data_IF_300669222533
#
_entry.id   IF_300669222533
#
_cell.length_a   1.000
_cell.length_b   1.000
_cell.length_c   1.000
_cell.angle_alpha   90.00
_cell.angle_beta   90.00
_cell.angle_gamma   90.00
#
_symmetry.space_group_name_H-M   'P 1'
#
loop_
_entity.id
_entity.type
_entity.pdbx_description
1 polymer ?
#
# COMPACT_ATOMS: atom_id res chain seq x y z
N UNK A 1 -0.37 3.99 -8.44
CA UNK A 1 -1.55 3.69 -7.88
C UNK A 1 -2.10 3.78 -6.66
N UNK A 2 -1.13 3.48 -6.01
CA UNK A 2 -1.06 3.63 -4.41
C UNK A 2 -1.12 5.29 -3.84
N UNK A 3 0.20 6.22 -4.52
CA UNK A 3 -0.49 7.52 -4.28
C UNK A 3 -2.02 7.78 -4.39
N UNK A 4 -3.27 7.60 -5.24
CA UNK A 4 -4.30 7.89 -5.49
C UNK A 4 -5.54 7.02 -4.19
N UNK A 5 -4.67 6.14 -4.01
CA UNK A 5 -5.37 5.59 -2.80
C UNK A 5 -5.63 6.14 -1.23
N UNK A 6 -4.35 7.08 -1.22
CA UNK A 6 -4.43 7.78 -0.01
C UNK A 6 -4.76 9.01 -0.45
N UNK A 7 -4.68 9.60 -1.69
CA UNK A 7 -5.71 11.16 -1.90
C UNK A 7 -6.93 10.28 -1.94
N UNK A 8 -7.49 9.55 -2.53
CA UNK A 8 -9.22 9.44 -1.78
C UNK A 8 -9.42 9.02 -0.79
N UNK A 9 -8.36 8.51 -0.07
CA UNK A 9 -9.14 8.58 1.80
C UNK A 9 -8.88 9.88 2.80
N UNK A 10 -8.06 10.25 2.41
CA UNK A 10 -7.57 11.94 2.62
C UNK A 10 -8.77 12.85 2.33
N UNK A 11 -9.24 12.53 1.11
CA UNK A 11 -10.32 13.35 0.78
C UNK A 11 -11.70 12.76 1.01
N UNK A 12 -11.45 12.04 1.59
CA UNK A 12 -13.19 11.26 1.83
C UNK A 12 -13.36 11.75 3.90
N UNK A 13 -12.01 12.17 4.24
CA UNK A 13 -11.75 12.64 5.50
C UNK A 13 -11.99 14.24 5.88
N UNK A 14 -11.21 15.05 5.08
CA UNK A 14 -11.51 16.22 4.33
C UNK A 14 -12.87 16.62 4.65
N UNK A 15 -13.68 15.72 2.94
CA UNK A 15 -14.82 16.31 3.13
C UNK A 15 -15.51 16.02 4.25
N UNK A 16 -15.37 14.93 4.95
CA UNK A 16 -16.06 14.49 5.90
C UNK A 16 -15.94 15.34 7.36
N UNK A 17 -15.52 15.89 7.90
CA UNK A 17 -15.02 16.61 8.91
C UNK A 17 -14.34 17.70 8.70
N UNK A 18 -13.11 17.76 7.52
CA UNK A 18 -12.53 19.20 7.64
C UNK A 18 -11.42 18.83 8.17
N UNK A 19 -10.96 18.31 8.97
CA UNK A 19 -9.60 17.80 9.18
C UNK A 19 -8.54 17.51 8.73
N UNK A 20 -7.27 17.24 8.67
CA UNK A 20 -6.21 16.80 7.94
C UNK A 20 -5.75 15.27 8.79
N UNK A 21 -5.62 14.68 8.20
CA UNK A 21 -5.26 13.16 8.62
C UNK A 21 -3.59 12.48 8.00
N UNK A 22 -3.10 12.05 8.67
CA UNK A 22 -1.86 11.25 8.29
C UNK A 22 -2.09 9.64 8.59
N UNK A 23 -1.73 9.29 7.25
CA UNK A 23 -1.59 7.57 7.30
C UNK A 23 -0.92 7.34 8.28
N UNK A 24 -1.32 6.34 9.27
CA UNK A 24 -0.34 5.62 9.98
C UNK A 24 -0.49 4.17 9.79
N UNK A 25 -1.25 3.40 9.10
CA UNK A 25 -1.22 1.84 9.01
C UNK A 25 -1.71 1.77 7.17
N UNK A 26 -1.31 0.93 6.42
CA UNK A 26 -2.26 0.10 5.46
C UNK A 26 -1.74 -1.05 5.15
N UNK A 27 -2.79 -2.09 5.26
CA UNK A 27 -2.80 -3.27 5.02
C UNK A 27 -2.57 -4.16 3.82
N UNK A 28 -1.91 -5.31 3.78
CA UNK A 28 -1.88 -5.88 2.42
C UNK A 28 -2.59 -4.87 1.46
N UNK A 29 -2.12 -4.75 0.25
CA UNK A 29 -2.58 -4.10 -0.99
C UNK A 29 -2.30 -5.46 -2.36
N UNK A 30 -3.63 -6.13 -2.60
CA UNK A 30 -3.14 -6.62 -3.96
C UNK A 30 -3.95 -6.53 -4.99
N UNK A 31 -3.25 -6.32 -6.50
CA UNK A 31 -3.94 -5.86 -7.89
C UNK A 31 -4.42 -6.98 -8.03
N UNK A 32 -5.48 -7.74 -8.11
CA UNK A 32 -6.42 -8.58 -8.48
C UNK A 32 -6.30 -8.93 -10.17
N UNK A 33 -6.84 -7.15 -11.08
CA UNK A 33 -7.29 -7.38 -12.08
C UNK A 33 -5.63 -6.11 -12.49
N UNK A 34 -5.22 -6.76 -14.02
CA UNK A 34 -4.34 -5.41 -14.15
C UNK A 34 -5.24 -4.49 -15.49
N UNK A 35 -4.11 -3.30 -14.76
CA UNK A 35 -4.99 -1.96 -15.60
C UNK A 35 -4.82 -1.51 -16.60
N UNK A 36 -4.93 -1.59 -17.93
CA UNK A 36 -4.20 -1.01 -19.46
C UNK A 36 -4.72 0.70 -19.50
N UNK A 37 -3.49 0.95 -20.17
CA UNK A 37 -3.78 2.24 -21.05
C UNK A 37 -5.05 2.58 -21.74
N UNK A 38 -5.49 3.98 -21.02
CA UNK A 38 -6.59 4.21 -21.57
C UNK A 38 -8.09 3.96 -20.67
N UNK A 39 -7.24 2.62 -19.82
CA UNK A 39 -8.87 2.69 -18.52
C UNK A 39 -9.11 3.77 -17.79
N UNK A 40 -10.03 4.27 -16.96
CA UNK A 40 -10.47 5.45 -16.16
C UNK A 40 -10.24 4.40 -14.88
N UNK A 41 -9.97 4.95 -14.11
CA UNK A 41 -9.80 4.55 -12.19
C UNK A 41 -10.56 4.96 -11.60
N UNK A 42 -11.38 4.32 -10.66
CA UNK A 42 -12.25 5.24 -9.91
C UNK A 42 -12.12 4.69 -8.63
N UNK A 43 -11.58 5.63 -8.03
CA UNK A 43 -11.61 5.34 -6.50
C UNK A 43 -12.64 5.65 -5.38
N UNK A 44 -12.67 4.23 -4.53
CA UNK A 44 -14.15 5.12 -3.96
C UNK A 44 -13.92 4.86 -2.48
N UNK A 45 -13.64 5.41 -1.67
CA UNK A 45 -13.51 5.60 -0.23
C UNK A 45 -14.69 5.90 0.77
N UNK A 46 -14.51 4.95 1.93
CA UNK A 46 -15.54 5.21 3.02
C UNK A 46 -14.49 5.01 4.43
N UNK A 47 -15.05 5.96 5.28
CA UNK A 47 -14.95 5.90 6.52
C UNK A 47 -15.89 4.94 7.21
N UNK A 48 -15.01 3.94 7.86
CA UNK A 48 -16.12 3.12 8.32
C UNK A 48 -15.63 2.65 9.83
N UNK A 49 -14.78 3.32 10.08
CA UNK A 49 -14.69 3.25 11.52
C UNK A 49 -14.03 4.49 12.30
N UNK A 50 -14.47 4.95 13.13
CA UNK A 50 -13.89 6.17 13.68
C UNK A 50 -13.83 6.22 15.31
N UNK A 51 -12.52 6.04 15.95
CA UNK A 51 -12.08 6.12 17.28
C UNK A 51 -12.18 7.81 17.79
N UNK A 52 -11.54 7.40 18.57
CA UNK A 52 -11.03 8.84 19.15
C UNK A 52 -10.31 10.18 18.11
N UNK A 53 -9.35 9.79 17.60
CA UNK A 53 -8.01 10.51 16.95
C UNK A 53 -8.00 9.84 15.53
N UNK A 54 -8.16 8.49 15.57
CA UNK A 54 -7.87 7.37 14.44
C UNK A 54 -9.22 7.19 13.53
N UNK A 55 -9.28 7.07 12.04
CA UNK A 55 -10.45 6.76 11.09
C UNK A 55 -9.36 5.69 10.60
N UNK A 56 -10.50 4.48 10.50
CA UNK A 56 -9.95 3.85 9.67
C UNK A 56 -11.17 4.00 8.37
N UNK A 57 -10.40 3.22 7.18
CA UNK A 57 -10.63 3.56 5.54
C UNK A 57 -10.43 2.59 4.67
N UNK A 58 -11.58 2.25 4.19
CA UNK A 58 -11.35 1.37 2.89
C UNK A 58 -12.04 1.71 2.18
N UNK A 59 -11.04 1.65 1.09
CA UNK A 59 -10.88 2.12 -0.56
C UNK A 59 -10.99 0.68 -1.58
N UNK A 60 -11.63 1.05 -2.56
CA UNK A 60 -11.91 0.53 -3.27
C UNK A 60 -11.48 0.92 -4.87
N UNK A 61 -10.76 0.16 -5.55
CA UNK A 61 -10.19 0.74 -6.72
C UNK A 61 -10.92 -0.02 -7.68
N UNK A 62 -11.66 0.59 -8.65
CA UNK A 62 -12.44 0.21 -9.84
C UNK A 62 -11.83 0.41 -11.60
N UNK A 63 -11.24 -0.28 -12.22
CA UNK A 63 -10.90 0.07 -13.97
C UNK A 63 -12.16 0.18 -14.39
N UNK A 64 -12.46 0.84 -15.18
CA UNK A 64 -13.28 1.32 -16.63
C UNK A 64 -12.71 1.24 -17.72
N UNK A 65 -13.30 0.34 -18.48
CA UNK A 65 -12.35 -0.13 -19.88
C UNK A 65 -13.67 0.71 -21.41
N UNK A 66 -13.47 1.91 -21.85
CA UNK A 66 -14.45 2.36 -22.73
C UNK A 66 -14.78 1.56 -23.63
N UNK A 67 -13.79 0.66 -24.01
CA UNK A 67 -13.91 0.01 -25.67
C UNK A 67 -14.54 -1.05 -25.06
N UNK A 68 -14.83 -1.89 -24.04
CA UNK A 68 -15.32 -3.35 -23.78
C UNK A 68 -16.82 -2.82 -23.08
N UNK A 69 -16.95 -1.54 -22.59
CA UNK A 69 -17.66 -1.27 -21.88
C UNK A 69 -17.95 -2.16 -20.46
N UNK A 70 -16.56 -2.44 -19.57
CA UNK A 70 -16.63 -3.15 -19.00
C UNK A 70 -16.10 -2.77 -17.76
N UNK A 71 -16.38 -2.69 -15.97
CA UNK A 71 -16.32 -2.69 -14.93
C UNK A 71 -14.83 -3.54 -14.33
N UNK A 72 -13.88 -3.58 -13.85
CA UNK A 72 -13.27 -4.92 -12.67
C UNK A 72 -12.47 -4.20 -11.77
N UNK A 73 -12.91 -4.88 -10.71
CA UNK A 73 -11.93 -4.63 -9.67
C UNK A 73 -10.69 -4.43 -9.62
N UNK A 74 -9.61 -3.61 -9.50
CA UNK A 74 -8.11 -3.43 -9.41
C UNK A 74 -7.44 -3.97 -7.82
N UNK A 75 -8.08 -3.47 -7.18
CA UNK A 75 -8.06 -3.72 -5.55
C UNK A 75 -8.77 -3.35 -4.53
N UNK A 76 -8.56 -3.53 -3.36
CA UNK A 76 -9.09 -2.68 -2.47
C UNK A 76 -7.78 -2.47 -1.58
N UNK A 77 -8.31 -1.70 -0.75
CA UNK A 77 -6.99 -1.08 0.47
C UNK A 77 -7.78 -0.85 1.66
N UNK A 78 -7.20 -1.30 3.15
CA UNK A 78 -7.50 -0.87 4.60
C UNK A 78 -6.69 -0.67 4.76
N UNK A 79 -6.80 0.91 5.83
CA UNK A 79 -6.06 1.64 6.06
C UNK A 79 -6.32 2.61 7.36
N UNK A 80 -5.43 2.80 8.25
CA UNK A 80 -5.60 3.76 9.76
C UNK A 80 -5.22 5.25 9.19
N UNK A 81 -5.90 6.03 9.71
CA UNK A 81 -5.94 7.54 9.34
C UNK A 81 -5.57 8.07 10.88
N UNK A 82 -4.60 8.88 11.20
CA UNK A 82 -4.84 9.53 12.74
C UNK A 82 -4.59 11.71 12.38
N UNK A 83 -5.94 11.89 13.15
CA UNK A 83 -6.36 13.42 12.73
C UNK A 83 -5.03 13.92 13.64
N UNK A 84 -4.94 14.50 13.23
CA UNK A 84 -3.43 15.84 13.82
C UNK A 84 -3.42 17.29 13.79
N UNK A 85 -2.89 17.32 15.20
CA UNK A 85 -3.03 18.99 15.05
C UNK A 85 -1.54 19.78 14.12
N UNK A 86 -1.29 21.10 14.11
CA UNK A 86 -0.91 21.48 13.17
C UNK A 86 1.17 21.38 13.79
N UNK A 87 1.20 20.61 15.23
CA UNK A 87 2.82 20.29 15.84
C UNK A 87 2.64 18.19 15.23
N UNK A 88 1.96 18.19 15.00
CA UNK A 88 1.49 16.52 14.46
C UNK A 88 1.07 15.46 15.70
N UNK A 89 0.89 16.01 16.89
CA UNK A 89 -0.01 15.13 17.31
C UNK A 89 -1.38 14.97 17.44
N UNK A 90 -1.83 13.67 17.91
CA UNK A 90 -3.48 13.20 17.56
C UNK A 90 -4.20 14.44 18.22
N UNK A 91 -5.38 14.47 17.42
CA UNK A 91 -6.64 15.31 17.57
C UNK A 91 -7.59 14.89 17.61
N UNK A 92 -8.52 14.60 18.22
CA UNK A 92 -9.91 14.37 18.73
C UNK A 92 -10.24 14.84 17.38
N UNK A 93 -11.35 14.25 16.55
CA UNK A 93 -12.29 14.64 15.50
C UNK A 93 -13.51 14.35 16.20
N UNK A 94 -14.44 13.98 16.63
CA UNK A 94 -15.75 14.08 17.25
C UNK A 94 -16.42 13.26 16.24
N UNK A 95 -16.09 11.99 15.16
CA UNK A 95 -16.77 11.99 14.48
C UNK A 95 -17.56 10.52 14.94
N UNK A 96 -18.84 10.35 14.88
CA UNK A 96 -19.25 9.00 14.99
C UNK A 96 -19.91 8.61 13.77
N UNK A 97 -19.99 7.60 13.64
CA UNK A 97 -20.10 6.88 12.55
C UNK A 97 -21.50 5.45 12.38
N UNK A 98 -22.58 6.14 11.83
CA UNK A 98 -23.86 5.12 11.81
C UNK A 98 -23.68 4.64 10.31
N UNK A 99 -23.82 3.01 9.77
CA UNK A 99 -24.10 2.33 8.94
C UNK A 99 -25.37 2.42 7.96
N UNK A 100 -25.10 3.22 7.60
CA UNK A 100 -27.12 3.39 6.74
C UNK A 100 -26.61 2.38 6.20
N UNK A 101 -28.17 1.92 5.37
CA UNK A 101 -28.25 0.71 4.79
C UNK A 101 -27.39 -0.96 5.20
N UNK A 102 -28.16 -1.81 4.37
CA UNK A 102 -27.62 -3.16 4.91
C UNK A 102 -26.63 -3.26 4.54
N UNK A 103 -25.86 -2.11 3.90
CA UNK A 103 -24.28 -2.52 3.27
C UNK A 103 -23.23 -2.19 4.02
N UNK A 104 -23.98 -0.71 4.84
CA UNK A 104 -22.74 -0.21 5.22
C UNK A 104 -22.43 -0.52 6.83
N UNK A 105 -23.70 -1.26 7.38
CA UNK A 105 -23.61 -1.84 8.43
C UNK A 105 -22.49 -2.92 8.07
N UNK A 106 -22.77 -4.04 7.63
CA UNK A 106 -21.63 -4.81 7.32
C UNK A 106 -20.54 -4.94 7.14
N UNK A 107 -20.17 -3.58 6.51
CA UNK A 107 -18.82 -2.89 5.92
C UNK A 107 -18.04 -1.76 7.54
N UNK A 108 -19.07 -1.38 8.49
CA UNK A 108 -18.15 -1.39 9.78
C UNK A 108 -18.31 -2.69 10.78
N UNK A 109 -18.84 -3.75 10.59
CA UNK A 109 -18.75 -4.83 11.37
C UNK A 109 -17.07 -5.50 10.60
N UNK A 110 -16.98 -5.82 9.37
CA UNK A 110 -15.97 -6.09 9.04
C UNK A 110 -14.79 -5.24 9.02
N UNK A 111 -14.38 -3.98 8.69
CA UNK A 111 -13.80 -3.27 9.19
C UNK A 111 -13.60 -3.11 10.86
N UNK A 112 -14.14 -3.59 12.01
CA UNK A 112 -13.95 -3.41 13.24
C UNK A 112 -13.25 -4.58 13.51
N UNK A 113 -13.80 -5.57 12.98
CA UNK A 113 -13.11 -7.12 13.26
C UNK A 113 -11.48 -6.89 12.48
N UNK A 114 -11.77 -6.32 11.26
CA UNK A 114 -10.23 -5.89 10.88
C UNK A 114 -9.23 -5.12 11.59
N UNK A 115 -9.95 -4.14 12.44
CA UNK A 115 -8.85 -2.75 13.11
C UNK A 115 -8.52 -4.09 14.18
N UNK A 116 -9.07 -4.87 14.96
CA UNK A 116 -8.33 -5.77 16.06
C UNK A 116 -7.23 -6.17 15.12
N UNK A 117 -7.09 -6.63 14.56
CA UNK A 117 -5.96 -7.60 14.07
C UNK A 117 -4.85 -6.71 13.02
N UNK A 118 -5.10 -5.32 12.54
CA UNK A 118 -4.38 -4.60 12.41
C UNK A 118 -3.59 -3.59 13.63
N UNK A 119 -4.25 -3.17 14.52
CA UNK A 119 -3.47 -3.19 16.05
C UNK A 119 -2.52 -3.91 16.40
N UNK A 120 -2.57 -5.35 16.58
CA UNK A 120 -2.09 -6.41 16.92
C UNK A 120 -0.77 -6.60 15.83
N UNK A 121 -0.56 -6.38 14.17
CA UNK A 121 -0.09 -6.03 13.73
C UNK A 121 0.78 -5.14 13.89
N UNK A 122 0.77 -4.12 14.10
CA UNK A 122 1.38 -2.43 14.58
C UNK A 122 1.74 -2.31 16.03
N UNK A 123 1.58 -3.51 16.89
CA UNK A 123 2.39 -3.19 17.75
C UNK A 123 3.36 -4.60 17.57
N UNK A 124 3.47 -5.59 16.85
CA UNK A 124 4.38 -6.58 16.55
C UNK A 124 5.45 -6.07 16.23
N UNK A 125 5.20 -4.83 14.74
CA UNK A 125 6.01 -4.23 14.37
C UNK A 125 6.63 -3.40 15.11
N UNK A 126 6.40 -2.29 15.49
CA UNK A 126 6.61 -1.75 16.51
C UNK A 126 7.88 -2.01 17.43
N UNK A 127 8.08 -3.38 18.01
CA UNK A 127 8.41 -3.93 18.67
C UNK A 127 9.76 -4.55 18.12
N UNK A 128 9.59 -5.00 16.47
CA UNK A 128 10.86 -5.64 15.73
C UNK A 128 11.37 -4.58 14.90
N UNK A 129 11.49 -3.51 14.63
CA UNK A 129 11.19 -2.60 14.09
C UNK A 129 12.54 -1.92 14.35
N UNK A 130 12.89 -1.85 15.92
CA UNK A 130 14.15 -1.38 16.53
C UNK A 130 15.49 -2.34 16.51
N UNK A 131 15.15 -3.38 16.07
CA UNK A 131 16.50 -4.70 15.41
C UNK A 131 16.30 -4.64 14.36
N UNK A 132 15.50 -4.31 13.33
CA UNK A 132 15.27 -4.31 11.65
C UNK A 132 16.78 -3.53 11.50
N UNK A 133 17.93 -3.93 10.88
CA UNK A 133 18.60 -3.21 10.17
C UNK A 133 18.31 -2.77 9.21
N UNK A 134 18.23 -2.10 7.93
CA UNK A 134 18.04 -1.75 6.39
C UNK A 134 19.09 -2.65 5.58
N UNK A 135 19.13 -3.86 5.44
CA UNK A 135 19.40 -4.55 4.43
C UNK A 135 19.68 -4.02 2.73
N UNK A 136 21.28 -3.91 2.33
CA UNK A 136 20.90 -3.78 1.25
C UNK A 136 22.14 -4.57 0.48
N UNK A 137 21.23 -5.61 0.10
CA UNK A 137 21.80 -6.66 -0.66
C UNK A 137 22.12 -6.63 -2.40
N UNK A 138 22.80 -7.46 -2.98
CA UNK A 138 23.73 -7.42 -3.97
C UNK A 138 22.34 -6.41 -5.14
N UNK A 139 21.62 -6.99 -5.16
CA UNK A 139 20.98 -6.31 -6.25
C UNK A 139 19.90 -4.71 -5.40
N UNK A 140 20.24 -3.90 -5.67
CA UNK A 140 20.12 -2.65 -4.73
C UNK A 140 19.83 -1.43 -5.60
N UNK A 141 18.89 -0.64 -4.86
CA UNK A 141 18.98 0.71 -5.03
C UNK A 141 18.96 1.47 -4.01
N UNK A 142 19.71 2.51 -4.00
CA UNK A 142 20.04 3.40 -2.64
C UNK A 142 19.60 5.25 -3.48
N UNK A 143 18.67 5.41 -2.51
CA UNK A 143 18.23 6.92 -2.98
C UNK A 143 18.33 7.88 -1.71
N UNK A 144 19.24 9.07 -1.98
CA UNK A 144 19.14 10.23 -0.69
C UNK A 144 18.28 11.35 -1.00
N UNK A 145 17.14 11.78 -0.42
CA UNK A 145 16.69 13.20 -0.77
C UNK A 145 16.30 13.89 0.67
N UNK A 146 16.51 15.14 0.63
CA UNK A 146 15.57 16.05 1.05
C UNK A 146 13.93 16.37 0.66
N UNK A 147 13.66 15.96 2.02
CA UNK A 147 11.99 16.33 1.76
C UNK A 147 11.70 17.72 1.82
N UNK A 148 10.65 17.87 0.50
CA UNK A 148 11.12 19.25 0.24
C UNK A 148 9.28 19.88 0.17
N UNK A 149 8.56 21.04 0.14
CA UNK A 149 7.19 21.28 0.37
C UNK A 149 6.00 20.43 -0.15
N UNK A 150 7.05 20.51 -1.31
CA UNK A 150 6.02 19.62 -2.26
C UNK A 150 5.80 18.38 -2.29
N UNK A 151 6.53 17.34 -1.02
CA UNK A 151 6.53 16.05 -0.82
C UNK A 151 5.37 15.96 0.34
N UNK A 152 4.92 17.18 0.79
CA UNK A 152 4.33 17.52 2.45
C UNK A 152 2.32 18.09 2.07
N UNK A 153 1.58 17.98 3.01
CA UNK A 153 0.73 18.12 3.65
C UNK A 153 0.82 19.05 4.28
N UNK A 154 -0.38 20.38 4.25
CA UNK A 154 -0.09 21.88 5.62
C UNK A 154 0.37 21.60 6.57
N UNK A 155 0.29 20.35 7.30
CA UNK A 155 0.96 19.89 8.71
C UNK A 155 2.73 20.13 8.32
N UNK A 156 3.40 20.27 7.74
CA UNK A 156 4.79 20.06 7.39
C UNK A 156 5.55 18.60 7.23
N UNK A 157 4.24 17.81 7.34
CA UNK A 157 4.61 16.15 7.28
C UNK A 157 4.54 15.52 5.84
N UNK A 158 5.23 15.13 5.77
CA UNK A 158 5.45 13.86 4.57
C UNK A 158 4.56 13.46 4.14
N UNK A 159 3.93 13.69 3.19
CA UNK A 159 1.97 12.92 3.01
C UNK A 159 2.95 11.31 2.31
N UNK A 160 2.28 10.43 2.97
CA UNK A 160 2.34 9.43 2.53
C UNK A 160 2.06 8.97 1.07
N UNK A 161 0.92 9.61 0.21
CA UNK A 161 0.92 8.98 -1.08
C UNK A 161 2.09 9.36 -1.65
N UNK A 162 3.06 10.55 -1.12
CA UNK A 162 4.16 10.70 -2.08
C UNK A 162 5.50 9.69 -2.00
N UNK A 163 5.22 9.33 -0.19
CA UNK A 163 5.88 8.53 -0.09
C UNK A 163 6.01 6.92 -0.51
N UNK A 164 4.78 6.36 -0.89
CA UNK A 164 4.23 5.22 -1.72
C UNK A 164 4.69 5.08 -2.89
N UNK A 165 4.79 6.59 -3.59
CA UNK A 165 5.00 6.31 -5.27
C UNK A 165 6.51 6.23 -5.19
N UNK A 166 7.39 7.18 -4.31
CA UNK A 166 8.79 6.78 -3.98
C UNK A 166 8.99 5.28 -3.66
N UNK A 167 8.04 4.65 -3.44
CA UNK A 167 9.11 3.46 -2.41
C UNK A 167 8.64 2.22 -3.84
N UNK A 168 7.48 2.44 -4.43
CA UNK A 168 6.67 1.86 -5.75
C UNK A 168 8.32 2.06 -7.18
N UNK A 169 8.30 3.11 -7.23
CA UNK A 169 9.29 3.33 -7.69
C UNK A 169 10.99 3.26 -7.99
N UNK A 170 11.37 3.35 -6.73
CA UNK A 170 12.65 2.50 -6.31
C UNK A 170 12.15 0.64 -6.50
N UNK A 171 11.04 0.54 -6.27
CA UNK A 171 11.27 -1.33 -6.10
C UNK A 171 10.98 -1.16 -7.66
N UNK A 172 9.93 -0.91 -8.70
CA UNK A 172 9.72 -0.89 -10.04
C UNK A 172 10.72 -0.32 -10.69
N UNK A 173 11.67 0.37 -10.24
CA UNK A 173 13.89 0.13 -11.04
C UNK A 173 14.17 -1.06 -10.92
N UNK A 174 14.16 -1.99 -9.85
CA UNK A 174 15.32 -2.97 -9.45
C UNK A 174 14.48 -4.21 -9.84
N UNK A 175 13.22 -4.18 -9.67
CA UNK A 175 12.56 -4.92 -10.40
C UNK A 175 12.70 -5.28 -12.25
N UNK A 176 12.56 -4.53 -12.50
CA UNK A 176 12.70 -3.93 -14.17
C UNK A 176 14.22 -4.37 -14.02
N UNK A 177 15.10 -3.78 -14.12
CA UNK A 177 16.55 -3.87 -14.06
C UNK A 177 16.91 -5.62 -14.16
N UNK A 178 16.01 -6.46 -13.02
CA UNK A 178 16.53 -7.86 -12.72
C UNK A 178 15.76 -8.51 -13.88
N UNK A 179 14.51 -7.89 -14.62
CA UNK A 179 13.66 -9.24 -15.59
C UNK A 179 14.03 -8.91 -16.67
N UNK A 180 14.96 -7.85 -16.63
CA UNK A 180 15.50 -6.95 -18.27
C UNK A 180 13.67 -6.78 -19.44
N UNK A 181 12.65 -6.69 -18.69
CA UNK A 181 11.47 -6.51 -19.45
C UNK A 181 10.88 -6.11 -18.73
N UNK A 182 9.91 -6.10 -19.12
CA UNK A 182 8.16 -5.21 -18.16
C UNK A 182 7.99 -5.77 -16.85
N UNK A 183 7.77 -4.75 -16.12
CA UNK A 183 7.08 -5.64 -14.87
C UNK A 183 5.87 -5.05 -14.42
N UNK A 184 4.75 -5.91 -13.59
CA UNK A 184 3.56 -5.14 -12.89
C UNK A 184 3.94 -5.49 -11.18
N UNK A 185 3.50 -4.62 -10.57
CA UNK A 185 3.07 -4.51 -9.11
C UNK A 185 1.75 -5.48 -9.11
N UNK A 186 2.14 -6.29 -8.49
CA UNK A 186 1.14 -7.81 -7.89
C UNK A 186 0.54 -7.58 -6.82
N UNK A 187 1.36 -6.97 -5.73
CA UNK A 187 0.93 -7.25 -4.26
C UNK A 187 2.28 -6.00 -3.54
N UNK A 188 1.98 -5.40 -2.45
CA UNK A 188 2.13 -4.76 -1.20
C UNK A 188 1.62 -4.94 -0.20
N UNK A 189 2.97 -5.48 0.47
CA UNK A 189 2.69 -6.07 1.66
C UNK A 189 2.42 -4.94 2.95
N UNK A 190 1.90 -4.58 3.83
CA UNK A 190 1.17 -3.78 5.12
C UNK A 190 2.78 -2.88 5.27
N UNK A 191 2.31 -1.39 5.73
CA UNK A 191 3.01 -0.53 5.30
C UNK A 191 2.87 0.28 7.24
N UNK A 192 3.77 0.41 7.55
CA UNK A 192 3.57 0.91 9.14
C UNK A 192 4.36 2.38 9.33
N UNK A 193 3.60 3.46 9.77
CA UNK A 193 4.51 4.50 9.54
C UNK A 193 4.97 4.95 10.80
N UNK A 194 6.13 4.12 11.76
CA UNK A 194 6.29 4.70 13.19
C UNK A 194 6.79 5.86 13.66
N UNK A 195 7.08 6.93 13.03
CA UNK A 195 7.23 8.40 12.89
C UNK A 195 7.48 9.22 11.54
N UNK A 196 6.97 10.12 12.05
CA UNK A 196 6.79 11.14 11.28
C UNK A 196 7.95 11.89 10.59
N UNK A 197 8.05 11.88 8.77
CA UNK A 197 9.01 12.59 8.65
C UNK A 197 8.68 13.40 7.98
N UNK A 198 9.39 14.92 8.54
CA UNK A 198 9.11 16.06 8.20
C UNK A 198 9.54 17.05 7.00
N UNK A 199 8.93 18.13 6.49
CA UNK A 199 9.52 18.97 5.30
C UNK A 199 11.20 19.57 6.41
N UNK A 200 11.63 19.18 5.57
CA UNK A 200 13.81 19.34 5.76
C UNK A 200 14.11 18.44 6.51
N UNK A 201 13.96 16.89 6.70
CA UNK A 201 14.56 15.88 6.71
C UNK A 201 14.66 15.94 5.37
N UNK A 202 16.22 14.56 5.94
CA UNK A 202 16.81 14.04 4.30
C UNK A 202 16.80 12.57 4.91
N UNK A 203 16.01 11.69 3.99
CA UNK A 203 15.45 10.32 4.04
C UNK A 203 16.85 9.67 3.07
N UNK A 204 16.62 8.28 3.66
CA UNK A 204 17.38 7.25 2.56
C UNK A 204 16.29 6.73 2.03
N UNK A 205 15.83 6.02 0.86
CA UNK A 205 15.13 5.15 0.20
C UNK A 205 16.00 4.01 -0.09
N UNK A 206 16.37 2.78 0.41
CA UNK A 206 16.65 1.48 -0.31
C UNK A 206 15.45 0.38 -0.37
N UNK A 207 15.99 -0.29 -1.61
CA UNK A 207 15.27 -1.27 -2.37
C UNK A 207 16.12 -2.40 -2.69
N UNK A 208 15.94 -3.39 -2.34
CA UNK A 208 16.96 -4.71 -2.36
C UNK A 208 15.68 -5.89 -2.83
N UNK A 209 16.36 -6.35 -3.84
CA UNK A 209 15.37 -7.92 -4.36
C UNK A 209 15.67 -8.90 -3.17
N UNK A 210 14.92 -9.51 -2.78
CA UNK A 210 15.20 -10.33 -1.59
C UNK A 210 15.04 -12.03 -2.28
N UNK A 211 14.04 -12.14 -3.32
CA UNK A 211 13.67 -13.47 -4.09
C UNK A 211 13.38 -13.36 -5.51
N UNK A 212 13.25 -14.22 -6.31
CA UNK A 212 12.87 -14.31 -6.94
C UNK A 212 12.05 -16.18 -6.81
N UNK A 213 10.70 -16.24 -7.37
CA UNK A 213 10.35 -16.71 -7.89
C UNK A 213 10.01 -17.41 -9.88
N UNK A 214 9.37 -17.99 -10.00
CA UNK A 214 9.02 -18.60 -11.18
C UNK A 214 8.91 -17.18 -12.05
N UNK A 215 7.93 -16.18 -12.11
CA UNK A 215 7.47 -15.49 -12.76
C UNK A 215 7.42 -14.18 -12.12
N UNK A 216 7.75 -14.01 -10.70
CA UNK A 216 7.52 -13.34 -9.30
C UNK A 216 8.79 -13.31 -9.13
N UNK A 217 9.20 -11.84 -8.19
CA UNK A 217 9.78 -11.31 -7.16
C UNK A 217 9.58 -10.68 -6.40
N UNK A 218 10.44 -10.66 -5.27
CA UNK A 218 10.04 -9.81 -3.90
C UNK A 218 11.07 -8.47 -4.01
N UNK A 219 10.66 -7.18 -3.40
CA UNK A 219 11.93 -6.34 -3.36
C UNK A 219 11.19 -5.86 -1.82
N UNK A 220 12.37 -6.30 -0.89
CA UNK A 220 12.06 -5.08 0.15
C UNK A 220 12.28 -3.68 0.37
N UNK A 221 11.83 -3.12 0.75
CA UNK A 221 11.68 -1.35 0.57
C UNK A 221 11.98 -1.10 2.02
N UNK A 222 12.72 -0.25 2.47
CA UNK A 222 13.08 0.58 3.29
C UNK A 222 13.28 2.27 3.71
N UNK A 223 12.65 2.57 4.33
CA UNK A 223 12.83 4.18 4.40
C UNK A 223 13.44 4.59 5.96
N UNK A 224 14.44 5.31 6.08
CA UNK A 224 15.08 5.97 7.34
C UNK A 224 15.93 7.12 7.44
N UNK A 225 15.92 7.83 8.50
CA UNK A 225 16.73 9.32 8.07
C UNK A 225 18.16 8.70 7.56
N UNK A 226 18.84 9.53 6.89
CA UNK A 226 19.89 9.70 6.21
C UNK A 226 21.01 9.58 6.90
N UNK A 227 21.42 10.12 8.40
CA UNK A 227 21.99 9.77 9.15
C UNK A 227 22.04 8.85 10.61
N UNK A 228 20.52 8.84 10.56
CA UNK A 228 19.93 7.89 12.04
C UNK A 228 19.37 6.55 11.07
N UNK A 229 20.70 5.25 10.79
CA UNK A 229 20.83 4.15 10.34
C UNK A 229 19.86 3.17 11.15
N UNK A 230 19.83 3.21 12.38
CA UNK A 230 18.66 2.42 13.17
C UNK A 230 17.44 2.71 13.23
N UNK A 231 16.96 3.94 12.84
CA UNK A 231 15.45 4.69 12.66
C UNK A 231 14.53 4.28 11.45
N UNK A 232 14.08 3.01 10.98
CA UNK A 232 13.39 3.10 10.28
C UNK A 232 12.11 3.56 10.46
N UNK A 233 11.78 4.23 9.75
CA UNK A 233 10.26 4.85 9.54
C UNK A 233 9.30 4.07 9.08
N UNK A 234 9.56 3.37 7.86
CA UNK A 234 9.23 2.20 7.18
C UNK A 234 9.57 1.36 6.88
N UNK A 235 9.33 -0.25 6.61
CA UNK A 235 9.49 -1.00 5.91
C UNK A 235 8.77 -1.69 4.99
N UNK A 236 8.43 -2.32 4.19
CA UNK A 236 7.54 -2.92 3.30
C UNK A 236 8.24 -3.69 2.24
N UNK A 237 7.40 -4.68 1.93
CA UNK A 237 7.52 -5.83 0.55
C UNK A 237 6.71 -5.43 -0.46
N UNK A 238 7.22 -5.63 -1.51
CA UNK A 238 6.85 -5.50 -3.07
C UNK A 238 6.91 -6.59 -3.81
N UNK A 239 5.56 -6.96 -4.58
CA UNK A 239 5.39 -8.53 -5.46
C UNK A 239 5.53 -8.19 -6.85
N UNK A 240 6.92 -7.88 -7.38
CA UNK A 240 6.48 -7.76 -8.63
C UNK A 240 6.27 -8.74 -9.50
N UNK A 241 5.33 -8.98 -10.83
CA UNK A 241 5.73 -10.07 -11.73
C UNK A 241 6.24 -9.53 -13.32
N UNK A 242 6.92 -10.28 -13.77
CA UNK A 242 7.68 -10.12 -15.05
C UNK A 242 6.40 -10.15 -16.26
N UNK A 243 6.62 -9.25 -17.00
CA UNK A 243 4.64 -9.50 -18.06
C UNK A 243 6.15 -9.43 -19.95
N UNK A 244 5.28 -10.46 -20.42
CA UNK A 244 5.93 -9.88 -21.98
C UNK A 244 5.03 -8.89 -22.76
N UNK A 245 5.15 -8.80 -24.04
CA UNK A 245 4.81 -6.97 -24.94
C UNK A 245 3.19 -7.65 -24.74
N UNK A 246 2.68 -9.03 -24.42
CA UNK A 246 1.15 -9.05 -24.55
C UNK A 246 0.60 -8.82 -22.97
N UNK A 247 1.39 -8.65 -21.98
CA UNK A 247 0.89 -8.42 -20.92
C UNK A 247 0.66 -9.98 -20.10
N UNK A 248 1.54 -10.94 -20.21
CA UNK A 248 1.04 -12.35 -19.58
C UNK A 248 2.39 -12.53 -19.00
N UNK A 249 2.56 -13.33 -17.91
CA UNK A 249 3.41 -13.67 -16.91
C UNK A 249 4.38 -14.63 -17.34
N UNK A 250 5.96 -13.44 -17.61
CA UNK A 250 7.15 -14.46 -18.57
C UNK A 250 8.00 -15.24 -16.93
N UNK A 251 8.98 -16.44 -17.28
CA UNK A 251 9.74 -16.89 -16.43
C UNK A 251 10.80 -15.27 -16.16
N UNK A 252 11.58 -15.49 -14.86
CA UNK A 252 12.36 -14.40 -14.36
C UNK A 252 13.97 -15.86 -14.47
N UNK A 253 15.04 -14.77 -14.02
CA UNK A 253 16.11 -15.79 -13.83
C UNK A 253 15.86 -16.03 -12.61
N UNK A 254 16.38 -17.10 -11.93
CA UNK A 254 15.92 -17.24 -10.20
C UNK A 254 17.45 -16.34 -9.64
N UNK A 255 17.16 -15.96 -8.74
CA UNK A 255 17.91 -15.66 -7.56
C UNK A 255 18.52 -16.27 -6.87
N UNK A 256 20.06 -16.48 -6.82
CA UNK A 256 20.45 -17.48 -5.65
C UNK A 256 21.34 -16.56 -4.77
N UNK A 257 20.46 -16.55 -3.66
CA UNK A 257 21.23 -15.55 -2.11
C UNK A 257 23.11 -16.64 -2.07
N UNK A 258 23.95 -15.36 -2.29
CA UNK A 258 25.38 -16.08 -1.46
C UNK A 258 26.03 -15.71 -0.62
N UNK A 259 25.18 -14.37 0.28
CA UNK A 259 25.57 -13.96 1.46
C UNK A 259 24.98 -14.38 3.18
N UNK A 260 25.39 -14.97 3.97
CA UNK A 260 24.14 -14.90 4.94
C UNK A 260 22.87 -14.20 5.14
N UNK A 261 23.10 -12.58 4.79
CA UNK A 261 22.15 -11.68 4.93
C UNK A 261 20.93 -12.24 3.31
N UNK A 262 21.35 -12.27 2.67
CA UNK A 262 21.08 -12.98 1.46
C UNK A 262 20.03 -14.08 1.62
N UNK A 263 20.67 -15.30 2.24
CA UNK A 263 20.14 -16.19 2.63
C UNK A 263 18.81 -16.15 3.45
N UNK A 264 19.18 -15.20 4.43
CA UNK A 264 18.10 -14.82 5.77
C UNK A 264 17.14 -14.09 5.07
N UNK A 265 17.06 -13.17 4.30
CA UNK A 265 16.20 -12.12 3.32
C UNK A 265 15.73 -13.35 2.54
N UNK A 266 16.01 -14.02 2.07
CA UNK A 266 15.41 -15.25 0.86
C UNK A 266 14.44 -16.25 1.66
N UNK A 267 14.69 -16.63 2.61
CA UNK A 267 14.15 -17.66 3.56
C UNK A 267 12.95 -16.82 3.95
N UNK A 268 12.81 -15.48 4.96
CA UNK A 268 12.15 -14.78 5.39
C UNK A 268 10.73 -14.32 4.59
N UNK A 269 11.35 -13.68 2.71
CA UNK A 269 10.43 -14.20 1.76
C UNK A 269 9.68 -14.91 1.14
N UNK A 270 9.74 -16.75 1.57
CA UNK A 270 8.76 -17.86 1.24
C UNK A 270 7.85 -17.61 2.49
N UNK A 271 7.71 -17.06 3.50
CA UNK A 271 7.36 -16.73 4.85
C UNK A 271 6.16 -15.99 4.49
N UNK A 272 6.28 -14.85 3.79
CA UNK A 272 5.74 -14.12 3.21
C UNK A 272 5.06 -14.25 2.36
N UNK A 273 5.40 -14.86 1.54
CA UNK A 273 4.47 -15.26 -0.06
C UNK A 273 3.67 -16.29 0.75
N UNK A 274 3.46 -17.34 1.65
CA UNK A 274 3.03 -17.80 1.82
C UNK A 274 1.47 -17.59 2.51
N UNK A 275 1.77 -16.61 3.08
CA UNK A 275 0.80 -15.81 3.53
C UNK A 275 -0.16 -14.86 2.86
N UNK A 276 0.84 -14.34 1.64
CA UNK A 276 -0.05 -13.50 0.53
C UNK A 276 -1.02 -14.44 -0.70
N UNK A 277 -0.57 -16.03 -0.34
CA UNK A 277 -1.44 -16.82 -1.48
C UNK A 277 -2.47 -16.93 -0.71
N UNK A 278 -2.10 -17.47 0.48
CA UNK A 278 -3.69 -17.46 1.64
C UNK A 278 -4.45 -16.09 1.59
N UNK A 279 -3.93 -15.09 1.69
CA UNK A 279 -5.07 -13.84 1.13
C UNK A 279 -5.47 -14.12 -0.52
N UNK A 280 -4.62 -13.93 -1.06
CA UNK A 280 -4.60 -14.07 -2.73
C UNK A 280 -5.99 -15.03 -2.60
N UNK A 281 -6.07 -16.52 -2.13
CA UNK A 281 -7.09 -17.19 -2.32
C UNK A 281 -8.81 -16.83 -2.16
N UNK A 282 -8.25 -16.11 -0.71
CA UNK A 282 -9.63 -15.06 -0.23
C UNK A 282 -10.14 -14.30 -1.22
N UNK A 283 -9.43 -13.43 -1.78
CA UNK A 283 -9.99 -12.20 -2.71
C UNK A 283 -10.32 -12.73 -3.78
N UNK A 284 -9.66 -14.10 -4.44
CA UNK A 284 -9.46 -14.58 -5.72
C UNK A 284 -10.90 -14.68 -6.32
N UNK A 285 -12.05 -14.83 -5.49
CA UNK A 285 -13.39 -15.22 -5.93
C UNK A 285 -13.53 -13.54 -6.63
N UNK A 286 -12.83 -12.54 -6.52
CA UNK A 286 -13.47 -11.00 -7.06
C UNK A 286 -12.67 -11.02 -8.21
N UNK A 287 -11.84 -12.11 -8.45
CA UNK A 287 -11.04 -12.18 -9.78
C UNK A 287 -12.35 -11.90 -11.25
N UNK A 288 -12.32 -10.91 -12.12
CA UNK A 288 -13.17 -11.19 -13.43
C UNK A 288 -14.78 -10.79 -13.07
N UNK A 289 -15.03 -10.55 -11.77
CA UNK A 289 -16.86 -10.55 -11.11
C UNK A 289 -16.97 -8.90 -12.33
N UNK A 290 -17.87 -10.02 -13.03
CA UNK A 290 -19.00 -8.28 -13.65
C UNK A 290 -19.42 -7.06 -11.94
N UNK A 291 -18.74 -6.15 -12.42
CA UNK A 291 -19.76 -4.97 -11.74
C UNK A 291 -20.33 -4.25 -12.32
N UNK A 292 -21.50 -3.80 -12.11
CA UNK A 292 -22.89 -3.28 -12.36
C UNK A 292 -22.84 -1.88 -12.53
N UNK A 293 -22.87 -1.02 -13.36
CA UNK A 293 -23.30 0.20 -13.45
C UNK A 293 -24.56 1.02 -12.94
N UNK A 294 -25.01 1.76 -11.88
CA UNK A 294 -26.26 2.09 -11.84
C UNK A 294 -26.18 3.27 -12.35
N UNK A 295 -27.29 3.73 -13.21
CA UNK A 295 -27.33 5.26 -13.84
C UNK A 295 -28.56 5.90 -12.77
N UNK A 296 -28.77 5.30 -12.00
CA UNK A 296 -29.65 6.79 -10.84
C UNK A 296 -28.21 7.16 -9.57
N UNK A 297 -27.70 6.42 -9.11
CA UNK A 297 -26.69 6.66 -8.24
C UNK A 297 -25.09 7.30 -9.23
N UNK A 298 -25.66 7.48 -10.32
CA UNK A 298 -24.02 7.36 -11.35
C UNK A 298 -22.66 6.72 -10.87
N UNK A 299 -22.72 5.50 -10.25
CA UNK A 299 -22.22 4.29 -9.67
C UNK A 299 -21.80 3.19 -10.25
N UNK A 300 -20.90 2.74 -10.44
CA UNK A 300 -21.07 1.00 -10.13
C UNK A 300 -20.56 0.42 -8.96
N UNK A 301 -21.46 -0.69 -8.92
CA UNK A 301 -21.26 -1.43 -7.66
C UNK A 301 -21.15 -2.85 -7.85
N UNK A 302 -20.68 -3.66 -6.77
CA UNK A 302 -20.34 -5.14 -6.99
C UNK A 302 -22.46 -5.55 -7.17
N UNK A 303 -22.45 -6.60 -8.08
CA UNK A 303 -23.57 -7.48 -7.89
C UNK A 303 -23.25 -8.93 -7.20
N UNK A 304 -23.26 -8.30 -5.82
CA UNK A 304 -23.68 -9.81 -5.01
C UNK A 304 -24.39 -10.26 -4.71
#
# INVERSE_FOLDING_TARGET
MLNWIVDSGVISILKTIGKEAVLGYMDNVYFINPVTIGSMLIYRSWIARAGKSSLDIYTEIISYYRKTNEYKIVAAAKSIYVCVDQNGRPEPHGLCIEGRESWGKKLIEYMDKWHEKALAAIEKAKSSMGEAKGRLLRHHLRTVRRVSSEDTMTSNMMYAGRLMLMLDEAAGIIASQYAGSGVVTASVDQMIFTSPIKVGDVIEVSASLTRTWRTSMEIEVTVKGYEDSDNIKTRSYFTFVKIDDLGRPEPLKPYEPVTPEEVEAWVEADFRRKSRIEDLEKISIYKGLPISYNRDYKSPYLVV
#
